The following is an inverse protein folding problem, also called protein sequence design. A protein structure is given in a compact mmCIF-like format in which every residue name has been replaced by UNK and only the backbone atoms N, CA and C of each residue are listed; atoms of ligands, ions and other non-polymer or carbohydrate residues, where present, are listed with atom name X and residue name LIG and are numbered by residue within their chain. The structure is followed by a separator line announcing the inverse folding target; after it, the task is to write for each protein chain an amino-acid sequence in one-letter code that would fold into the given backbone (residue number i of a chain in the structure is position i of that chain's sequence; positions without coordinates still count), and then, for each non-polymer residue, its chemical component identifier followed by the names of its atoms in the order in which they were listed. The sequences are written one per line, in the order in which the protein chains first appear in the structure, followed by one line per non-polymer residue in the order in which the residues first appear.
data_IF_976932338031
#
_entry.id   IF_976932338031
#
_cell.length_a   1.000
_cell.length_b   1.000
_cell.length_c   1.000
_cell.angle_alpha   90.00
_cell.angle_beta   90.00
_cell.angle_gamma   90.00
#
_symmetry.space_group_name_H-M   'P 1'
#
loop_
_entity.id
_entity.type
_entity.pdbx_description
1 polymer ?
#
# COMPACT_ATOMS: atom_id res chain seq x y z
N UNK A 1 25.41 0.36 -34.50
CA UNK A 1 25.59 0.32 -33.21
C UNK A 1 24.37 0.53 -32.37
N UNK A 2 23.31 -0.34 -32.50
CA UNK A 2 21.91 -0.28 -32.16
C UNK A 2 22.17 -0.48 -30.17
N UNK A 3 21.76 0.60 -29.42
CA UNK A 3 21.16 0.57 -27.93
C UNK A 3 20.11 0.07 -27.61
N UNK A 4 20.54 -0.96 -26.80
CA UNK A 4 19.98 -1.82 -26.02
C UNK A 4 19.33 -1.17 -24.72
N UNK A 5 18.62 -0.31 -24.60
CA UNK A 5 17.76 -0.04 -23.75
C UNK A 5 17.15 -0.88 -22.56
N UNK A 6 18.07 -1.39 -21.06
CA UNK A 6 16.87 -1.96 -20.28
C UNK A 6 15.65 -1.37 -20.13
N UNK A 7 14.42 -1.95 -20.30
CA UNK A 7 13.29 -1.70 -19.22
C UNK A 7 13.40 -2.04 -18.35
N UNK A 8 13.40 -1.33 -17.04
CA UNK A 8 13.57 -1.52 -16.16
C UNK A 8 11.92 -1.64 -15.70
N UNK A 9 11.37 -2.75 -15.58
CA UNK A 9 10.22 -3.28 -15.12
C UNK A 9 10.16 -3.31 -13.57
N UNK A 10 9.44 -2.03 -13.22
CA UNK A 10 9.03 -1.74 -12.13
C UNK A 10 7.77 -2.56 -11.78
N UNK A 11 7.93 -3.96 -11.08
CA UNK A 11 7.16 -4.58 -10.79
C UNK A 11 6.41 -3.57 -9.60
N UNK A 12 5.10 -3.41 -9.58
CA UNK A 12 4.11 -2.87 -8.62
C UNK A 12 3.76 -3.78 -7.63
N UNK A 13 4.37 -3.95 -6.82
CA UNK A 13 4.17 -4.68 -5.83
C UNK A 13 2.63 -4.67 -5.22
N UNK A 14 1.46 -5.15 -5.79
CA UNK A 14 0.27 -4.50 -5.10
C UNK A 14 0.44 -5.90 -3.78
N UNK A 15 -0.09 -5.04 -2.50
CA UNK A 15 0.05 -5.42 -1.08
C UNK A 15 -1.49 -5.90 -1.21
N UNK A 16 -2.28 -6.96 -0.61
CA UNK A 16 -3.41 -7.27 -0.09
C UNK A 16 -3.54 -6.02 1.03
N UNK A 17 -4.82 -5.53 0.88
CA UNK A 17 -5.10 -4.73 2.14
C UNK A 17 -5.88 -5.40 3.28
N UNK A 18 -6.18 -5.51 4.05
CA UNK A 18 -6.90 -5.62 5.20
C UNK A 18 -7.33 -4.72 5.89
N UNK A 19 -9.30 -4.87 5.57
CA UNK A 19 -10.25 -4.07 6.31
C UNK A 19 -11.05 -4.88 7.43
N UNK A 20 -11.34 -4.04 8.25
CA UNK A 20 -12.07 -4.22 9.43
C UNK A 20 -13.42 -3.82 9.64
N UNK A 21 -14.35 -4.92 9.96
CA UNK A 21 -15.39 -4.49 10.56
C UNK A 21 -15.87 -5.09 11.87
N UNK A 22 -16.24 -4.13 12.75
CA UNK A 22 -16.66 -4.74 14.07
C UNK A 22 -17.55 -5.15 14.75
N UNK A 23 -17.95 -5.86 15.02
CA UNK A 23 -19.33 -6.53 14.78
C UNK A 23 -20.11 -6.85 16.68
N UNK A 24 -21.15 -6.39 16.32
CA UNK A 24 -21.89 -6.50 17.97
C UNK A 24 -21.66 -4.63 18.62
N UNK A 25 -21.92 -3.68 17.79
CA UNK A 25 -21.59 -2.32 18.57
C UNK A 25 -23.25 -1.71 18.95
N UNK A 26 -23.97 -2.60 18.65
CA UNK A 26 -25.62 -2.43 19.33
C UNK A 26 -26.53 -3.00 17.99
N UNK A 27 -27.85 -3.12 18.22
CA UNK A 27 -29.02 -2.90 17.23
C UNK A 27 -29.01 -2.70 15.99
N UNK A 28 -29.66 -3.77 15.09
CA UNK A 28 -29.28 -3.27 13.75
C UNK A 28 -28.43 -2.55 13.00
N UNK A 29 -29.03 -1.38 11.92
CA UNK A 29 -27.61 -1.00 11.65
C UNK A 29 -26.17 -0.68 12.40
N UNK A 30 -26.31 -0.42 13.45
CA UNK A 30 -25.20 -0.26 14.53
C UNK A 30 -24.24 -1.60 14.69
N UNK A 31 -24.73 -2.57 14.22
CA UNK A 31 -24.52 -3.86 14.75
C UNK A 31 -22.97 -4.31 13.91
N UNK A 32 -22.55 -3.90 12.52
CA UNK A 32 -21.59 -3.95 11.80
C UNK A 32 -21.24 -2.01 11.76
N UNK A 33 -19.67 -2.30 12.15
CA UNK A 33 -19.16 -0.63 11.85
C UNK A 33 -17.72 -1.14 11.26
N UNK A 34 -17.71 -0.59 9.93
CA UNK A 34 -18.66 0.29 9.07
C UNK A 34 -19.35 -0.83 8.96
N UNK A 35 -20.99 -0.66 8.21
CA UNK A 35 -22.10 -1.49 7.94
C UNK A 35 -21.53 -1.68 6.20
N UNK A 36 -20.81 -0.36 5.80
CA UNK A 36 -20.51 -0.69 4.47
C UNK A 36 -19.64 -0.69 3.67
N UNK A 37 -18.70 -1.14 3.56
CA UNK A 37 -17.18 -1.13 2.69
C UNK A 37 -17.35 -0.81 1.40
N UNK A 38 -16.49 -0.12 0.64
CA UNK A 38 -16.43 0.36 -0.83
C UNK A 38 -14.82 0.19 -0.93
N UNK A 39 -14.25 -0.28 -1.90
CA UNK A 39 -12.56 0.21 -2.47
C UNK A 39 -12.17 -0.74 -2.43
N UNK A 40 -12.61 -1.96 -1.96
CA UNK A 40 -11.91 -3.48 -1.33
C UNK A 40 -11.46 -4.33 -3.36
N UNK A 41 -10.61 -4.39 -2.89
CA UNK A 41 -10.42 -5.12 -4.25
C UNK A 41 -10.15 -6.78 -4.20
N UNK A 42 -9.35 -7.30 -5.47
CA UNK A 42 -9.68 -9.14 -5.33
C UNK A 42 -8.14 -8.85 -4.61
N UNK A 43 -8.01 -10.32 -3.69
CA UNK A 43 -7.13 -10.96 -2.89
C UNK A 43 -7.02 -9.77 -1.71
N UNK A 44 -7.54 -8.62 -1.55
CA UNK A 44 -7.80 -8.00 -0.19
C UNK A 44 -8.61 -9.06 0.94
N UNK A 45 -8.28 -8.33 1.89
CA UNK A 45 -8.67 -9.60 3.33
C UNK A 45 -10.14 -8.42 3.57
N UNK A 46 -11.11 -9.13 4.46
CA UNK A 46 -12.22 -8.35 5.29
C UNK A 46 -12.45 -9.17 6.92
N UNK A 47 -12.14 -8.83 7.35
CA UNK A 47 -11.50 -9.43 8.84
C UNK A 47 -12.83 -8.57 10.09
N UNK A 48 -13.81 -9.60 10.50
CA UNK A 48 -14.54 -9.04 11.23
C UNK A 48 -14.27 -9.34 12.67
N UNK A 49 -14.60 -8.70 13.39
CA UNK A 49 -13.59 -8.39 14.87
C UNK A 49 -14.95 -8.49 15.65
N UNK A 50 -15.33 -9.54 16.82
CA UNK A 50 -16.53 -9.65 17.39
C UNK A 50 -16.35 -9.11 18.61
N UNK A 51 -16.71 -7.60 19.15
CA UNK A 51 -16.91 -7.53 20.28
C UNK A 51 -17.24 -7.45 21.48
N UNK A 52 -18.76 -8.48 21.40
CA UNK A 52 -19.66 -8.98 22.27
C UNK A 52 -19.87 -10.19 21.48
N UNK A 53 -20.48 -10.63 22.19
CA UNK A 53 -21.12 -12.19 22.54
C UNK A 53 -22.34 -12.30 21.99
N UNK A 54 -23.00 -13.37 21.10
CA UNK A 54 -24.16 -13.32 20.33
C UNK A 54 -24.81 -12.83 19.36
N UNK A 55 -23.38 -12.83 17.93
CA UNK A 55 -23.65 -11.88 17.07
C UNK A 55 -23.09 -12.68 15.87
N UNK A 56 -23.45 -12.98 14.85
CA UNK A 56 -22.36 -13.80 13.17
C UNK A 56 -22.15 -12.95 12.36
N UNK A 57 -21.71 -13.38 11.59
CA UNK A 57 -21.49 -12.99 10.42
C UNK A 57 -22.06 -14.13 9.14
N UNK A 58 -23.03 -13.85 8.32
CA UNK A 58 -23.74 -15.49 7.44
C UNK A 58 -23.47 -14.42 5.50
N UNK A 59 -22.95 -14.98 5.37
CA UNK A 59 -23.32 -13.89 3.41
C UNK A 59 -24.53 -14.55 3.32
N UNK A 60 -25.34 -13.51 2.47
CA UNK A 60 -26.36 -13.44 2.03
C UNK A 60 -26.44 -12.93 0.64
N UNK A 61 -27.49 -12.50 -0.26
CA UNK A 61 -27.81 -12.17 -0.92
C UNK A 61 -28.82 -10.43 -1.26
N UNK A 62 -28.20 -9.48 -2.20
CA UNK A 62 -29.54 -8.63 -2.47
C UNK A 62 -30.97 -9.11 -2.29
N UNK A 63 -31.22 -9.55 -2.73
CA UNK A 63 -32.50 -10.55 -3.06
C UNK A 63 -32.98 -11.24 -1.48
N UNK A 64 -32.65 -12.10 -0.86
CA UNK A 64 -32.58 -12.70 0.41
C UNK A 64 -31.61 -12.20 1.57
N UNK A 65 -31.97 -10.92 2.21
CA UNK A 65 -31.04 -10.49 2.87
C UNK A 65 -30.91 -11.28 4.51
N UNK A 66 -31.66 -11.69 4.61
CA UNK A 66 -32.09 -12.76 6.02
C UNK A 66 -31.66 -14.28 5.98
N UNK A 67 -31.59 -14.70 4.61
CA UNK A 67 -31.43 -16.55 4.32
C UNK A 67 -29.78 -16.15 3.94
N UNK A 68 -29.31 -17.76 4.67
CA UNK A 68 -27.71 -18.04 4.43
C UNK A 68 -28.06 -18.85 2.93
N UNK A 69 -26.83 -18.35 2.16
CA UNK A 69 -26.73 -18.74 1.10
C UNK A 69 -26.27 -20.38 0.75
N UNK A 70 -27.25 -21.05 1.26
CA UNK A 70 -26.96 -22.89 1.10
C UNK A 70 -26.77 -23.75 -0.45
N UNK A 71 -26.84 -23.19 -0.41
CA UNK A 71 -26.99 -23.60 -2.20
C UNK A 71 -27.28 -22.86 -3.61
N UNK A 72 -26.23 -22.31 -4.41
CA UNK A 72 -26.69 -21.35 -5.71
C UNK A 72 -26.93 -22.40 -6.84
N UNK A 73 -27.68 -23.53 -6.79
CA UNK A 73 -27.87 -24.67 -7.74
C UNK A 73 -26.15 -25.19 -7.95
N UNK A 74 -25.27 -25.23 -7.60
CA UNK A 74 -23.64 -25.69 -7.58
C UNK A 74 -23.46 -26.27 -6.45
N UNK A 75 -23.53 -27.24 -5.84
CA UNK A 75 -23.33 -28.67 -4.70
C UNK A 75 -21.85 -28.11 -4.16
N UNK A 76 -21.64 -27.68 -4.67
CA UNK A 76 -19.79 -27.15 -3.91
C UNK A 76 -19.66 -25.59 -3.61
N UNK A 77 -20.89 -24.43 -4.08
CA UNK A 77 -20.65 -23.25 -3.70
C UNK A 77 -21.60 -22.79 -2.50
N UNK A 78 -21.23 -22.76 -0.92
CA UNK A 78 -21.89 -22.25 -0.40
C UNK A 78 -21.41 -21.05 0.37
N UNK A 79 -22.49 -20.11 0.92
CA UNK A 79 -21.66 -18.76 1.49
C UNK A 79 -20.73 -19.02 2.51
N UNK A 80 -20.23 -18.05 2.68
CA UNK A 80 -19.20 -18.21 3.87
C UNK A 80 -20.07 -17.98 5.19
N UNK A 81 -20.12 -18.55 6.88
CA UNK A 81 -20.60 -18.06 7.91
C UNK A 81 -19.55 -18.25 9.25
N UNK A 82 -19.82 -17.66 9.66
CA UNK A 82 -19.32 -17.51 11.38
C UNK A 82 -20.28 -18.70 12.41
N UNK A 83 -19.94 -19.08 13.42
CA UNK A 83 -20.55 -19.71 14.24
C UNK A 83 -21.82 -18.78 14.57
N UNK A 84 -23.07 -18.37 14.79
CA UNK A 84 -24.17 -18.07 14.88
C UNK A 84 -24.74 -17.18 16.30
N UNK A 85 -23.84 -17.76 17.22
CA UNK A 85 -22.89 -17.03 18.69
C UNK A 85 -21.56 -17.06 18.41
N UNK A 86 -20.69 -15.92 17.56
CA UNK A 86 -19.48 -15.58 18.10
C UNK A 86 -18.89 -15.48 19.47
N UNK A 87 -17.77 -15.56 19.97
CA UNK A 87 -17.38 -15.25 21.32
C UNK A 87 -17.12 -14.15 20.73
N UNK A 88 -16.52 -13.10 21.89
CA UNK A 88 -16.45 -11.88 22.21
C UNK A 88 -14.72 -11.46 22.00
N UNK A 89 -14.22 -10.97 21.11
CA UNK A 89 -12.48 -10.60 20.71
C UNK A 89 -12.15 -12.42 19.93
N UNK A 90 -13.01 -12.51 19.32
CA UNK A 90 -12.68 -13.60 18.48
C UNK A 90 -12.71 -12.45 16.57
N UNK A 91 -12.16 -13.67 15.89
CA UNK A 91 -12.16 -12.55 14.61
C UNK A 91 -12.72 -13.95 13.29
N UNK A 92 -13.58 -13.36 12.17
CA UNK A 92 -13.68 -13.90 11.14
C UNK A 92 -12.90 -13.16 9.81
N UNK A 93 -12.37 -14.22 8.92
CA UNK A 93 -11.59 -13.16 7.93
C UNK A 93 -12.33 -14.09 6.49
N UNK A 94 -12.56 -13.20 5.68
CA UNK A 94 -12.37 -13.87 4.67
C UNK A 94 -11.41 -13.04 3.57
N UNK A 95 -11.36 -13.71 2.35
CA UNK A 95 -10.37 -12.94 1.40
C UNK A 95 -11.30 -13.15 0.35
N UNK A 96 -11.46 -11.59 -0.56
CA UNK A 96 -12.06 -10.99 -1.59
C UNK A 96 -11.48 -12.00 -2.62
N UNK A 97 -12.16 -12.73 -3.61
CA UNK A 97 -11.70 -13.53 -4.88
C UNK A 97 -12.42 -13.33 -5.96
N UNK A 98 -12.83 -12.16 -5.70
CA UNK A 98 -14.01 -11.52 -7.72
C UNK A 98 -14.54 -10.61 -6.77
N UNK A 99 -14.57 -9.15 -7.32
CA UNK A 99 -14.92 -8.06 -7.68
C UNK A 99 -16.25 -7.94 -8.27
N UNK A 100 -16.75 -9.13 -9.11
CA UNK A 100 -17.56 -8.68 -10.71
C UNK A 100 -19.14 -8.59 -9.97
N UNK A 101 -19.37 -8.74 -8.92
CA UNK A 101 -20.59 -8.27 -8.41
C UNK A 101 -19.69 -7.83 -6.58
N UNK A 102 -21.41 -7.14 -5.48
CA UNK A 102 -21.31 -6.69 -4.34
C UNK A 102 -21.41 -8.08 -3.81
N UNK A 103 -20.57 -8.18 -2.29
CA UNK A 103 -20.73 -9.24 -0.74
C UNK A 103 -21.49 -8.85 -0.33
N UNK A 104 -22.65 -9.29 0.00
CA UNK A 104 -23.89 -9.39 1.19
C UNK A 104 -23.42 -10.15 2.60
N UNK A 105 -23.93 -9.28 3.59
CA UNK A 105 -23.59 -10.37 4.60
C UNK A 105 -24.75 -9.49 5.71
N UNK A 106 -25.00 -10.67 6.91
CA UNK A 106 -26.03 -10.39 7.78
C UNK A 106 -25.34 -11.09 9.12
N UNK A 107 -26.05 -10.39 10.58
CA UNK A 107 -26.10 -11.04 11.30
C UNK A 107 -27.56 -12.15 11.55
N UNK A 108 -26.70 -13.70 11.53
CA UNK A 108 -28.25 -14.72 11.60
C UNK A 108 -28.44 -14.83 13.07
N UNK A 109 -28.20 -14.43 13.98
CA UNK A 109 -28.37 -14.46 15.31
C UNK A 109 -30.29 -13.79 15.44
N UNK A 110 -31.14 -14.50 16.06
CA UNK A 110 -32.35 -14.24 16.37
C UNK A 110 -32.89 -13.48 15.49
N UNK A 111 -33.45 -12.20 15.94
CA UNK A 111 -33.83 -11.45 14.81
C UNK A 111 -33.19 -9.99 14.24
N UNK A 112 -31.60 -10.01 14.81
CA UNK A 112 -30.70 -9.08 14.15
C UNK A 112 -31.15 -8.72 12.98
N UNK A 113 -30.90 -9.70 11.60
CA UNK A 113 -31.06 -9.20 10.49
C UNK A 113 -32.48 -8.32 9.77
N UNK A 114 -33.25 -8.59 10.52
CA UNK A 114 -34.82 -8.00 10.88
C UNK A 114 -34.81 -6.78 11.30
N UNK A 115 -34.07 -6.87 12.02
CA UNK A 115 -33.75 -5.18 13.02
C UNK A 115 -32.46 -4.09 11.97
N UNK A 116 -32.01 -4.59 10.96
CA UNK A 116 -31.20 -4.56 10.25
C UNK A 116 -29.51 -4.09 10.12
N UNK A 117 -29.72 -5.67 10.67
CA UNK A 117 -28.19 -5.77 11.41
C UNK A 117 -27.31 -6.71 9.60
N UNK A 118 -27.90 -5.54 8.85
CA UNK A 118 -27.30 -6.24 7.20
C UNK A 118 -26.02 -5.40 6.88
N UNK A 119 -25.01 -5.89 6.28
CA UNK A 119 -24.03 -4.74 5.61
C UNK A 119 -23.47 -5.45 4.34
N UNK A 120 -22.52 -4.88 3.25
CA UNK A 120 -22.01 -5.43 2.20
C UNK A 120 -20.62 -4.99 2.28
N UNK A 121 -19.98 -5.64 1.12
CA UNK A 121 -18.85 -4.99 0.60
C UNK A 121 -18.66 -5.02 -1.30
N UNK A 122 -18.50 -3.62 -1.94
CA UNK A 122 -18.55 -3.05 -2.57
C UNK A 122 -20.42 -2.32 -2.86
N UNK A 123 -20.79 -2.61 -1.74
CA UNK A 123 -22.26 -2.89 -1.90
C UNK A 123 -23.00 -1.38 -1.99
N UNK A 124 -22.28 -0.16 -1.31
CA UNK A 124 -22.79 0.88 -0.71
C UNK A 124 -24.21 1.42 -1.43
N UNK A 125 -24.26 1.60 -2.49
CA UNK A 125 -25.54 1.65 -3.50
C UNK A 125 -26.64 0.96 -3.31
N UNK A 126 -26.21 -0.35 -2.65
CA UNK A 126 -27.48 -1.06 -2.08
C UNK A 126 -27.85 -0.82 -1.00
N UNK A 127 -27.58 -0.05 -0.36
CA UNK A 127 -27.51 -0.06 1.57
C UNK A 127 -28.97 0.46 1.87
N UNK A 128 -30.05 0.92 0.96
CA UNK A 128 -31.33 1.69 1.25
C UNK A 128 -32.23 -0.16 1.54
N UNK A 129 -31.83 -0.64 -0.37
CA UNK A 129 -32.93 -1.65 -0.35
C UNK A 129 -32.51 -2.87 0.49
N UNK A 130 -31.17 -3.21 0.95
CA UNK A 130 -31.09 -4.21 1.60
C UNK A 130 -31.15 -4.02 2.84
N UNK A 131 -31.32 -3.18 3.54
CA UNK A 131 -31.35 -2.72 4.83
C UNK A 131 -33.41 -2.87 5.15
N UNK A 132 -33.93 -2.05 3.94
CA UNK A 132 -35.49 -2.22 3.82
C UNK A 132 -35.97 -3.67 3.45
N UNK A 133 -35.06 -4.38 2.82
CA UNK A 133 -35.44 -6.02 2.25
C UNK A 133 -35.31 -6.46 3.66
N UNK A 134 -34.59 -5.96 4.46
CA UNK A 134 -34.28 -6.90 5.47
C UNK A 134 -35.01 -6.65 6.82
N UNK A 135 -35.52 -5.69 7.21
CA UNK A 135 -36.75 -5.27 7.94
C UNK A 135 -38.23 -5.81 7.43
N UNK A 136 -38.25 -6.02 6.55
CA UNK A 136 -39.74 -6.40 5.72
C UNK A 136 -39.51 -7.89 5.88
N UNK A 137 -38.55 -9.10 5.74
CA UNK A 137 -38.03 -10.40 5.55
C UNK A 137 -38.82 -11.09 6.72
N UNK A 138 -39.77 -11.96 6.41
CA UNK A 138 -40.52 -12.82 7.15
C UNK A 138 -40.04 -14.01 7.49
N UNK A 139 -38.73 -14.47 6.64
CA UNK A 139 -37.62 -15.75 6.52
C UNK A 139 -36.77 -15.25 7.51
N UNK A 140 -36.60 -16.18 8.38
CA UNK A 140 -35.06 -16.24 9.18
C UNK A 140 -34.55 -17.61 8.58
N UNK A 141 -33.72 -17.67 7.72
CA UNK A 141 -33.78 -19.03 6.66
C UNK A 141 -32.06 -18.96 7.27
N UNK A 142 -31.55 -18.95 8.39
CA UNK A 142 -30.16 -19.51 9.34
C UNK A 142 -30.07 -20.48 9.62
N UNK A 143 -31.47 -21.68 9.28
CA UNK A 143 -30.99 -22.61 10.51
C UNK A 143 -29.80 -23.82 9.62
N UNK A 144 -29.69 -23.49 8.58
CA UNK A 144 -28.87 -24.61 7.38
C UNK A 144 -27.27 -24.24 7.98
N UNK A 145 -27.15 -22.94 8.73
CA UNK A 145 -25.82 -22.57 8.68
C UNK A 145 -25.26 -23.14 10.11
N UNK A 146 -24.02 -24.10 9.92
CA UNK A 146 -23.40 -25.13 10.70
C UNK A 146 -23.31 -24.51 12.07
N UNK A 147 -23.08 -25.10 13.31
CA UNK A 147 -22.91 -24.64 14.51
C UNK A 147 -21.65 -23.79 14.95
N UNK A 148 -20.59 -24.54 14.16
CA UNK A 148 -19.44 -23.66 14.33
C UNK A 148 -18.90 -23.01 13.24
N UNK A 149 -19.81 -22.65 12.46
CA UNK A 149 -19.60 -21.80 10.89
C UNK A 149 -18.92 -22.83 10.34
N UNK A 150 -18.45 -21.93 8.58
CA UNK A 150 -18.34 -22.98 7.54
C UNK A 150 -16.90 -23.23 7.37
N UNK A 151 -16.76 -24.67 6.93
CA UNK A 151 -15.75 -25.23 6.76
C UNK A 151 -15.96 -26.30 5.30
N UNK A 152 -16.95 -25.24 4.17
CA UNK A 152 -17.18 -26.04 2.87
C UNK A 152 -17.56 -24.97 2.31
N UNK A 153 -17.27 -24.24 0.88
CA UNK A 153 -17.76 -24.08 -0.21
C UNK A 153 -16.78 -22.13 -0.27
N UNK A 154 -16.30 -21.85 0.62
CA UNK A 154 -15.50 -20.48 0.98
C UNK A 154 -15.83 -19.27 0.57
N UNK A 155 -17.12 -19.25 0.31
CA UNK A 155 -18.32 -18.57 -0.05
C UNK A 155 -18.23 -17.65 -1.19
N UNK A 156 -19.33 -17.34 -1.56
CA UNK A 156 -19.57 -16.52 -3.04
C UNK A 156 -18.94 -15.10 -3.19
N UNK A 157 -17.61 -15.35 -4.26
CA UNK A 157 -16.80 -14.00 -4.47
C UNK A 157 -15.55 -13.78 -3.32
N UNK A 158 -15.57 -14.71 -2.65
CA UNK A 158 -14.61 -14.85 -1.19
C UNK A 158 -14.66 -16.14 -0.93
N UNK A 159 -13.27 -16.43 -0.19
CA UNK A 159 -12.87 -17.30 0.53
C UNK A 159 -12.95 -17.22 2.14
N UNK A 160 -13.00 -18.04 2.93
CA UNK A 160 -13.05 -18.01 4.38
C UNK A 160 -11.08 -18.04 4.27
N UNK A 161 -11.25 -17.79 5.31
CA UNK A 161 -9.28 -17.71 5.90
C UNK A 161 -9.17 -17.97 7.16
N UNK A 162 -8.68 -19.00 7.94
CA UNK A 162 -8.21 -19.02 8.94
C UNK A 162 -6.98 -18.08 9.13
N UNK A 163 -7.48 -16.65 10.00
CA UNK A 163 -6.37 -15.66 9.77
C UNK A 163 -4.98 -16.61 10.70
N UNK A 164 -3.74 -16.21 9.85
CA UNK A 164 -2.27 -16.45 10.88
C UNK A 164 -2.62 -15.82 11.94
N UNK A 165 -2.57 -15.76 13.28
CA UNK A 165 -2.64 -14.69 14.16
C UNK A 165 -1.86 -13.77 14.20
N UNK A 166 -2.48 -12.37 13.75
CA UNK A 166 -1.82 -11.40 13.69
C UNK A 166 -1.04 -11.13 14.94
N UNK A 167 0.09 -11.76 15.64
CA UNK A 167 1.17 -11.60 16.14
C UNK A 167 1.12 -10.16 16.84
N UNK A 168 0.52 -9.84 17.71
CA UNK A 168 0.12 -8.79 18.49
C UNK A 168 1.89 -8.48 18.24
N UNK A 169 2.41 -6.94 18.23
CA UNK A 169 3.35 -6.02 17.68
C UNK A 169 3.94 -5.80 19.32
N UNK A 170 4.13 -7.13 19.66
CA UNK A 170 4.88 -6.72 20.63
C UNK A 170 6.80 -7.06 20.14
N UNK A 171 7.61 -6.67 20.66
CA UNK A 171 8.89 -5.95 19.89
C UNK A 171 9.65 -7.52 19.53
N UNK A 172 9.10 -7.37 18.06
CA UNK A 172 9.49 -8.64 17.51
C UNK A 172 11.35 -8.81 17.63
N UNK A 173 11.31 -10.04 18.24
CA UNK A 173 12.78 -10.64 18.54
C UNK A 173 13.42 -10.89 17.04
N UNK A 174 13.54 -10.13 16.57
CA UNK A 174 14.13 -10.69 14.42
C UNK A 174 14.93 -11.95 14.73
N UNK A 175 14.45 -12.76 13.75
CA UNK A 175 15.30 -14.04 13.29
C UNK A 175 16.91 -13.72 13.39
N UNK A 176 17.72 -14.64 13.36
CA UNK A 176 18.93 -14.28 13.07
C UNK A 176 19.26 -14.21 11.36
N UNK A 177 18.69 -14.61 10.48
CA UNK A 177 18.48 -14.52 8.89
C UNK A 177 18.04 -13.15 8.50
N UNK A 178 17.11 -12.61 9.49
CA UNK A 178 16.75 -10.80 8.49
C UNK A 178 17.85 -10.32 9.31
N UNK A 179 18.68 -10.04 10.03
CA UNK A 179 19.87 -9.28 10.11
C UNK A 179 20.91 -9.43 8.97
N UNK A 180 21.52 -10.48 8.94
CA UNK A 180 21.96 -10.34 8.04
C UNK A 180 22.02 -10.29 6.47
N UNK A 181 21.06 -9.96 6.18
CA UNK A 181 19.83 -9.60 4.93
C UNK A 181 20.41 -8.25 4.74
N UNK A 182 19.16 -7.52 6.23
CA UNK A 182 19.53 -6.06 6.47
C UNK A 182 20.82 -5.16 6.42
N UNK A 183 22.27 -5.91 7.18
CA UNK A 183 23.00 -5.35 7.20
C UNK A 183 23.81 -5.95 6.11
N UNK A 184 23.77 -6.51 5.17
CA UNK A 184 24.02 -6.74 3.69
C UNK A 184 23.66 -5.32 2.63
N UNK A 185 22.54 -5.36 2.31
CA UNK A 185 21.86 -4.59 2.19
C UNK A 185 21.79 -2.66 2.26
N UNK A 186 22.46 -2.33 3.44
CA UNK A 186 22.74 -1.06 4.67
C UNK A 186 24.19 -1.18 4.50
N UNK A 187 25.37 -2.24 4.02
CA UNK A 187 26.74 -2.20 3.71
C UNK A 187 27.02 -1.71 2.16
N UNK A 188 26.03 -2.65 1.12
CA UNK A 188 26.14 -2.02 -0.31
C UNK A 188 25.55 -0.36 -0.54
N UNK A 189 24.31 0.06 0.02
CA UNK A 189 24.53 1.22 0.12
C UNK A 189 25.56 2.12 0.65
N UNK A 190 26.46 1.98 1.91
CA UNK A 190 27.24 2.84 2.30
C UNK A 190 28.43 2.61 1.46
N UNK A 191 28.81 1.49 0.73
CA UNK A 191 29.73 1.76 -0.39
C UNK A 191 29.48 2.41 -1.74
N UNK A 192 28.36 2.21 -2.12
CA UNK A 192 27.83 2.79 -3.20
C UNK A 192 27.69 4.81 -2.81
N UNK A 193 27.15 5.11 -1.57
CA UNK A 193 27.52 6.15 -1.39
C UNK A 193 28.93 6.75 -1.23
N UNK A 194 29.61 5.92 -0.44
CA UNK A 194 31.28 6.14 -0.38
C UNK A 194 31.88 6.38 -1.88
N UNK A 195 31.24 5.81 -2.68
CA UNK A 195 32.16 5.89 -4.39
C UNK A 195 31.55 7.04 -4.92
N UNK A 196 30.30 7.29 -4.72
CA UNK A 196 29.23 8.75 -5.24
C UNK A 196 30.04 10.06 -4.76
N UNK A 197 30.35 9.69 -3.84
CA UNK A 197 31.35 10.79 -2.78
C UNK A 197 32.79 11.34 -3.33
N UNK A 198 33.64 9.98 -3.49
CA UNK A 198 34.81 10.13 -4.09
C UNK A 198 34.76 10.27 -5.62
N UNK A 199 33.87 10.01 -6.28
CA UNK A 199 33.86 10.19 -7.48
C UNK A 199 33.59 11.67 -7.69
N UNK A 200 32.89 12.21 -6.78
CA UNK A 200 32.48 14.21 -6.47
C UNK A 200 33.40 14.57 -6.08
N UNK A 201 34.62 14.34 -5.19
CA UNK A 201 35.31 15.14 -4.95
C UNK A 201 36.77 14.91 -6.00
N UNK A 202 36.79 13.90 -6.17
CA UNK A 202 37.83 13.72 -7.81
C UNK A 202 37.13 14.98 -8.75
N UNK A 203 35.81 14.83 -9.01
CA UNK A 203 35.48 15.99 -10.27
C UNK A 203 35.70 16.92 -9.84
N UNK A 204 35.41 17.51 -8.49
CA UNK A 204 35.46 19.05 -8.05
C UNK A 204 36.35 19.65 -7.75
N UNK A 205 37.51 18.38 -7.24
CA UNK A 205 38.93 19.02 -7.50
C UNK A 205 40.01 19.18 -8.93
N UNK A 206 39.31 17.86 -9.54
CA UNK A 206 39.66 18.47 -11.66
C UNK A 206 39.53 19.60 -11.76
N UNK A 207 37.86 19.93 -11.69
CA UNK A 207 37.24 21.44 -12.24
C UNK A 207 37.69 22.58 -11.22
N UNK A 208 38.16 22.38 -10.19
CA UNK A 208 38.87 23.40 -9.44
C UNK A 208 40.46 23.70 -9.94
N UNK A 209 41.43 22.60 -10.58
CA UNK A 209 42.23 22.72 -10.86
C UNK A 209 42.19 23.18 -12.44
N UNK A 210 41.57 23.12 -12.85
CA UNK A 210 41.30 23.28 -14.56
C UNK A 210 41.27 24.62 -14.69
N UNK A 211 39.93 25.66 -13.57
CA UNK A 211 39.69 26.84 -13.53
C UNK A 211 41.01 27.13 -13.25
N UNK A 212 41.87 27.20 -12.19
CA UNK A 212 43.13 27.78 -11.68
C UNK A 212 43.88 27.57 -13.19
N UNK A 213 43.81 27.10 -14.04
CA UNK A 213 45.09 26.67 -15.00
C UNK A 213 44.52 27.80 -15.94
N UNK A 214 43.21 27.88 -16.62
CA UNK A 214 42.39 28.98 -17.19
C UNK A 214 42.60 30.28 -16.58
N UNK A 215 42.52 30.65 -15.14
CA UNK A 215 43.24 32.18 -14.71
C UNK A 215 44.42 32.59 -14.94
N UNK A 216 44.95 31.50 -14.57
CA UNK A 216 46.76 31.87 -15.10
C UNK A 216 47.07 31.84 -16.79
N UNK A 217 46.34 31.53 -17.56
CA UNK A 217 46.36 31.71 -19.00
C UNK A 217 45.93 33.08 -18.99
N UNK A 218 44.91 33.58 -18.70
CA UNK A 218 43.86 35.01 -19.11
C UNK A 218 44.87 35.93 -18.35
N UNK A 219 45.40 35.77 -17.15
CA UNK A 219 46.74 36.46 -16.22
C UNK A 219 47.91 36.67 -17.39
N UNK A 220 48.33 35.86 -17.86
CA UNK A 220 49.58 35.81 -18.38
C UNK A 220 49.35 36.90 -20.15
N UNK A 221 47.92 36.20 -20.67
CA UNK A 221 47.81 37.28 -21.88
C UNK A 221 47.64 38.65 -20.92
N UNK A 222 47.12 39.23 -20.12
CA UNK A 222 46.65 40.46 -19.94
C UNK A 222 48.21 41.09 -19.59
N UNK A 223 49.00 40.02 -18.71
CA UNK A 223 50.51 41.29 -18.62
C UNK A 223 50.98 41.04 -19.39
N UNK A 224 50.99 40.14 -20.76
CA UNK A 224 51.93 40.50 -22.14
C UNK A 224 50.78 41.48 -22.48
N UNK A 225 49.48 41.74 -22.76
CA UNK A 225 49.17 43.48 -23.17
C UNK A 225 49.52 44.19 -22.73
N UNK A 226 49.58 44.46 -21.34
CA UNK A 226 50.27 45.62 -20.57
C UNK A 226 51.74 45.89 -21.05
N UNK A 227 52.60 44.66 -21.23
CA UNK A 227 53.79 45.21 -21.49
C UNK A 227 54.14 45.93 -23.01
N UNK A 228 53.56 45.06 -23.64
CA UNK A 228 53.26 45.83 -25.32
C UNK A 228 52.89 46.99 -25.50
N UNK A 229 51.54 46.97 -24.73
CA UNK A 229 51.42 48.60 -24.65
C UNK A 229 52.35 50.29 -24.34
N UNK A 230 53.39 49.50 -22.88
CA UNK A 230 54.27 49.73 -22.29
C UNK A 230 55.38 50.56 -23.13
N UNK A 231 55.82 49.24 -24.30
CA UNK A 231 56.53 49.20 -24.82
C UNK A 231 56.34 50.58 -25.71
N UNK A 232 55.40 50.47 -26.57
CA UNK A 232 54.30 51.19 -27.48
C UNK A 232 54.74 52.93 -26.87
N UNK A 233 54.55 53.07 -25.88
CA UNK A 233 54.56 54.51 -25.07
C UNK A 233 56.08 54.88 -24.74
N UNK A 234 57.06 53.98 -25.42
CA UNK A 234 58.64 54.36 -24.97
C UNK A 234 58.96 55.48 -26.02
N UNK A 235 58.88 56.55 -25.96
CA UNK A 235 59.41 57.66 -26.88
C UNK A 235 60.85 57.56 -27.50
N UNK A 236 61.31 57.40 -28.60
CA UNK A 236 62.19 57.13 -29.41
C UNK A 236 63.08 57.99 -29.07
N UNK A 237 64.13 57.98 -28.04
CA UNK A 237 65.34 58.99 -27.95
C UNK A 237 66.08 59.48 -29.22
N UNK A 238 65.44 60.37 -29.86
CA UNK A 238 66.57 61.73 -30.39
C UNK A 238 68.07 61.04 -29.85
N UNK A 239 69.06 61.19 -30.88
CA UNK A 239 70.66 61.61 -30.52
C UNK A 239 70.53 63.03 -30.33
N UNK A 240 70.99 63.51 -29.00
CA UNK A 240 71.61 64.47 -28.52
C UNK A 240 72.89 64.72 -29.60
N UNK A 241 73.10 65.38 -30.64
CA UNK A 241 74.40 65.84 -31.15
C UNK A 241 74.67 67.27 -30.59
N UNK A 242 76.28 66.91 -30.08
CA UNK A 242 76.35 68.25 -29.36
C UNK A 242 77.63 68.96 -29.71
N UNK A 243 77.67 70.03 -30.25
CA UNK A 243 78.43 70.74 -30.90
C UNK A 243 79.76 71.39 -30.27
N UNK A 244 80.44 70.95 -30.59
CA UNK A 244 81.76 71.91 -29.59
C UNK A 244 82.21 72.82 -30.13
N UNK A 245 82.24 73.72 -29.32
CA UNK A 245 83.21 75.13 -29.16
C UNK A 245 82.90 76.39 -28.67
#
# INVERSE_FOLDING_TARGET
MLELLPLSLLALVAHAVEHFIAVGGGDGAAEFNPQWLDNVDVDDFVTFNFTTLGHSVVQTSLTLPCVFISDDGAPDLHGFASPLSAAAGTTFSIQVTNISAPIFFACGTDTHCQNGAVGGINAVEFSSSVTDAAKTSVSRGFADVPSNGTALGSGVLSRVVTSPSLASSGPSRLSPGAFVGIAIVALLLLIGAALVLRHWMVVTRVRRAHKRTEWKRRLEKRLSQVHAATDAAKPAGGAEDVPRM
#
